data_IF_309236422654
#
_entry.id   IF_309236422654
#
_cell.length_a   1.000
_cell.length_b   1.000
_cell.length_c   1.000
_cell.angle_alpha   90.00
_cell.angle_beta   90.00
_cell.angle_gamma   90.00
#
_symmetry.space_group_name_H-M   'P 1'
#
loop_
_entity.id
_entity.type
_entity.pdbx_description
1 polymer ?
#
# COMPACT_ATOMS: atom_id res chain seq x y z
N UNK A 1 23.04 -2.81 -2.67
CA UNK A 1 22.23 -4.23 -2.47
C UNK A 1 20.61 -3.67 -2.69
N UNK A 2 19.76 -3.86 -3.84
CA UNK A 2 18.39 -3.46 -3.99
C UNK A 2 17.47 -4.31 -2.40
N UNK A 3 16.68 -3.34 -2.02
CA UNK A 3 16.00 -3.98 -0.92
C UNK A 3 15.05 -4.89 -1.38
N UNK A 4 14.07 -5.79 -0.64
CA UNK A 4 13.13 -6.87 -1.21
C UNK A 4 12.00 -6.09 -1.96
N UNK A 5 11.44 -6.69 -3.08
CA UNK A 5 10.36 -6.25 -4.00
C UNK A 5 8.85 -6.38 -3.45
N UNK A 6 8.32 -5.35 -3.60
CA UNK A 6 7.16 -5.31 -3.05
C UNK A 6 6.35 -5.49 -4.25
N UNK A 7 5.32 -6.66 -4.56
CA UNK A 7 4.84 -7.15 -5.99
C UNK A 7 3.04 -6.94 -5.38
N UNK A 8 2.33 -5.64 -5.72
CA UNK A 8 1.10 -5.08 -5.62
C UNK A 8 0.16 -5.10 -6.18
N UNK A 9 -0.81 -5.49 -6.32
CA UNK A 9 -2.12 -5.24 -7.08
C UNK A 9 -3.72 -4.93 -6.02
N UNK A 10 -4.02 -3.42 -6.53
CA UNK A 10 -5.35 -2.79 -5.48
C UNK A 10 -5.99 -3.31 -6.73
N UNK A 11 -7.49 -3.27 -5.80
CA UNK A 11 -8.54 -3.36 -6.53
C UNK A 11 -9.91 -2.66 -5.66
N UNK A 12 -10.91 -1.91 -6.59
CA UNK A 12 -12.42 -1.78 -5.94
C UNK A 12 -12.89 -2.86 -5.04
N UNK A 13 -13.67 -2.93 -4.48
CA UNK A 13 -14.36 -3.68 -3.52
C UNK A 13 -15.78 -3.45 -3.47
N UNK A 14 -16.29 -3.87 -4.27
CA UNK A 14 -18.42 -3.40 -4.00
C UNK A 14 -18.81 -4.34 -3.10
N UNK A 15 -18.44 -5.47 -2.92
CA UNK A 15 -18.98 -7.00 -1.26
C UNK A 15 -17.94 -7.02 -0.68
N UNK A 16 -17.91 -6.21 0.49
CA UNK A 16 -16.82 -6.84 1.51
C UNK A 16 -16.77 -8.38 1.95
N UNK A 17 -17.95 -8.66 2.09
CA UNK A 17 -18.86 -10.12 2.93
C UNK A 17 -18.68 -10.95 1.71
N UNK A 18 -18.06 -11.08 0.52
CA UNK A 18 -18.23 -12.04 -0.24
C UNK A 18 -16.73 -12.04 -0.46
N UNK A 19 -16.17 -11.18 -0.50
CA UNK A 19 -14.54 -11.03 -0.16
C UNK A 19 -14.20 -11.49 0.90
N UNK A 20 -14.23 -11.59 2.18
CA UNK A 20 -14.05 -12.00 3.38
C UNK A 20 -14.46 -13.30 3.44
N UNK A 21 -15.50 -13.93 2.70
CA UNK A 21 -16.53 -15.25 2.63
C UNK A 21 -14.71 -16.17 1.78
N UNK A 22 -14.13 -15.70 0.43
CA UNK A 22 -13.44 -16.46 -0.37
C UNK A 22 -12.71 -16.20 0.12
N UNK A 23 -11.79 -15.57 1.03
CA UNK A 23 -10.79 -15.70 2.16
C UNK A 23 -10.49 -16.89 2.90
N UNK A 24 -11.86 -16.85 3.49
CA UNK A 24 -12.28 -18.16 4.72
C UNK A 24 -12.52 -19.10 4.16
N UNK A 25 -12.82 -19.29 2.67
CA UNK A 25 -12.88 -20.91 2.18
C UNK A 25 -11.50 -20.93 1.34
N UNK A 26 -10.17 -20.23 1.73
CA UNK A 26 -8.75 -20.36 1.20
C UNK A 26 -8.14 -20.47 2.33
N UNK A 27 -9.02 -20.47 3.85
CA UNK A 27 -7.92 -20.90 5.03
C UNK A 27 -6.86 -19.32 4.89
N UNK A 28 -7.06 -18.12 4.61
CA UNK A 28 -6.74 -17.33 4.94
C UNK A 28 -7.17 -16.90 6.72
N UNK A 29 -5.51 -16.59 6.93
CA UNK A 29 -5.58 -15.91 8.44
C UNK A 29 -5.87 -14.44 8.42
N UNK A 30 -6.83 -14.26 9.55
CA UNK A 30 -6.27 -12.47 9.72
C UNK A 30 -5.89 -12.60 10.92
N UNK A 31 -4.82 -11.69 10.84
CA UNK A 31 -3.71 -10.83 11.39
C UNK A 31 -3.79 -9.98 12.48
N UNK A 32 -4.49 -8.92 11.86
CA UNK A 32 -4.62 -7.94 12.74
C UNK A 32 -5.66 -7.05 12.02
N UNK A 33 -6.15 -6.00 13.17
CA UNK A 33 -6.99 -4.79 12.24
C UNK A 33 -6.48 -3.62 12.93
N UNK A 34 -5.82 -2.63 12.03
CA UNK A 34 -5.23 -1.46 12.28
C UNK A 34 -5.85 -0.07 11.86
N UNK A 35 -5.66 0.83 12.53
CA UNK A 35 -6.11 2.54 11.78
C UNK A 35 -4.89 3.13 11.39
N UNK A 36 -4.93 3.59 10.20
CA UNK A 36 -4.05 3.72 9.65
C UNK A 36 -4.40 5.70 9.22
N UNK A 37 -3.32 6.50 9.36
CA UNK A 37 -2.97 7.65 8.97
C UNK A 37 -1.78 8.11 8.67
N UNK A 38 -2.06 8.20 7.10
CA UNK A 38 -1.20 8.43 6.30
C UNK A 38 -0.13 10.44 5.42
N UNK A 39 0.41 10.41 6.26
CA UNK A 39 0.76 12.32 6.00
C UNK A 39 1.79 11.67 5.01
N UNK A 40 1.53 12.30 3.48
CA UNK A 40 2.26 12.30 2.11
C UNK A 40 3.32 13.62 2.51
N UNK A 41 4.09 13.60 2.08
CA UNK A 41 5.19 15.00 1.69
C UNK A 41 5.27 15.30 0.51
N UNK A 42 5.24 16.27 0.04
CA UNK A 42 5.84 16.75 -1.65
C UNK A 42 7.09 17.18 -1.32
N UNK A 43 8.00 16.77 -2.26
CA UNK A 43 9.52 17.08 -2.69
C UNK A 43 9.69 18.56 -2.63
N UNK A 44 10.22 19.39 -2.00
CA UNK A 44 10.08 21.14 -2.51
C UNK A 44 11.07 21.00 -3.88
N UNK A 45 11.92 20.34 -4.54
CA UNK A 45 12.32 20.27 -5.75
C UNK A 45 11.98 19.15 -7.06
N UNK A 46 11.37 18.07 -6.59
CA UNK A 46 10.96 17.46 -7.18
C UNK A 46 8.88 17.51 -7.48
N UNK A 47 8.58 16.89 -8.45
CA UNK A 47 7.44 16.58 -8.11
C UNK A 47 7.17 14.59 -8.35
N UNK A 48 6.54 14.31 -7.35
CA UNK A 48 6.86 12.80 -6.86
C UNK A 48 5.22 12.15 -7.86
N UNK A 49 4.67 12.85 -8.75
CA UNK A 49 3.66 12.67 -9.55
C UNK A 49 4.42 12.83 -10.94
N UNK A 50 5.46 12.87 -11.47
CA UNK A 50 6.03 12.69 -12.63
C UNK A 50 7.02 11.72 -12.53
N UNK A 51 7.91 12.05 -11.57
CA UNK A 51 8.84 10.58 -11.56
C UNK A 51 8.48 9.33 -10.66
N UNK A 52 7.06 9.23 -10.41
CA UNK A 52 6.45 8.36 -9.94
C UNK A 52 6.77 7.61 -8.58
N UNK A 53 7.44 8.57 -7.68
CA UNK A 53 7.87 8.42 -6.07
C UNK A 53 6.54 9.02 -4.93
N UNK A 54 6.81 8.75 -4.14
CA UNK A 54 6.09 8.67 -3.25
C UNK A 54 6.84 8.70 -1.40
N UNK A 55 6.80 9.37 -0.46
CA UNK A 55 7.60 10.06 0.65
C UNK A 55 5.98 9.95 1.50
N UNK A 56 6.22 9.45 2.98
CA UNK A 56 4.74 9.26 4.10
C UNK A 56 6.04 9.19 5.15
N UNK A 57 5.16 9.82 5.96
CA UNK A 57 4.81 9.36 7.38
C UNK A 57 3.62 8.85 7.62
N UNK A 58 3.55 7.53 8.31
CA UNK A 58 2.02 6.45 8.82
C UNK A 58 2.01 6.40 9.93
N UNK A 59 1.17 6.51 10.72
CA UNK A 59 1.08 6.36 12.02
C UNK A 59 -0.08 4.73 11.62
N UNK A 60 -0.09 3.73 12.65
CA UNK A 60 -0.90 2.85 12.79
C UNK A 60 -0.51 2.63 14.12
N UNK A 61 -2.01 2.36 14.90
CA UNK A 61 -2.35 1.61 16.17
C UNK A 61 -1.23 2.73 16.93
N UNK A 62 -0.30 1.97 17.72
CA UNK A 62 0.87 2.46 18.95
C UNK A 62 2.07 2.84 17.84
N UNK A 63 2.08 2.48 16.59
CA UNK A 63 3.20 2.61 15.95
C UNK A 63 3.68 3.87 15.15
N UNK A 64 4.65 3.95 14.53
CA UNK A 64 4.82 4.72 13.53
C UNK A 64 5.84 4.40 12.28
N UNK A 65 5.97 4.99 10.72
CA UNK A 65 6.91 4.18 10.33
C UNK A 65 6.88 5.98 9.16
N UNK A 66 8.37 5.35 8.74
CA UNK A 66 8.58 6.54 7.34
C UNK A 66 9.00 5.74 6.64
N UNK A 67 8.41 6.21 5.27
CA UNK A 67 8.18 4.70 3.80
C UNK A 67 8.64 6.04 2.69
N UNK A 68 9.64 5.56 2.05
CA UNK A 68 9.68 5.45 0.67
C UNK A 68 9.83 4.34 -0.21
N UNK A 69 8.81 5.65 -1.03
CA UNK A 69 8.34 4.34 -2.45
C UNK A 69 9.46 4.94 -3.67
N UNK A 70 9.81 3.90 -4.05
CA UNK A 70 11.07 4.48 -5.37
C UNK A 70 9.75 4.50 -6.63
N UNK A 71 10.35 4.99 -8.07
CA UNK A 71 9.48 4.66 -9.44
C UNK A 71 9.52 3.07 -9.49
N UNK A 72 7.88 3.09 -9.88
CA UNK A 72 7.45 1.96 -10.79
C UNK A 72 7.97 1.31 -11.68
N UNK A 73 8.44 -0.39 -11.71
CA UNK A 73 8.71 -0.78 -13.23
C UNK A 73 7.42 -0.88 -13.71
N UNK A 74 7.78 -0.43 -15.85
CA UNK A 74 6.92 -1.02 -15.87
C UNK A 74 6.30 -2.32 -15.93
N UNK A 75 4.83 -2.70 -16.02
CA UNK A 75 3.84 -3.75 -16.13
C UNK A 75 2.41 -3.25 -15.25
N UNK A 76 1.65 -4.45 -15.02
CA UNK A 76 -0.06 -4.04 -14.89
C UNK A 76 0.12 -4.24 -13.36
N UNK A 77 0.67 -4.94 -12.85
CA UNK A 77 1.09 -5.33 -11.02
C UNK A 77 2.20 -4.19 -10.72
N UNK A 78 2.10 -3.18 -9.83
CA UNK A 78 3.03 -2.81 -9.55
C UNK A 78 3.88 -3.04 -8.50
N UNK A 79 4.75 -2.79 -8.58
CA UNK A 79 6.18 -3.33 -8.75
C UNK A 79 7.51 -2.29 -8.07
N UNK A 80 7.99 -2.27 -6.84
CA UNK A 80 9.31 -0.60 -6.88
C UNK A 80 9.67 -1.26 -5.73
N UNK A 81 11.07 -0.81 -5.75
CA UNK A 81 11.84 -0.18 -4.12
C UNK A 81 11.06 0.28 -3.19
N UNK A 82 10.99 -0.24 -2.43
CA UNK A 82 10.49 0.46 -0.63
C UNK A 82 11.60 0.57 0.25
N UNK A 83 11.61 1.78 0.93
CA UNK A 83 12.33 1.92 2.28
C UNK A 83 11.36 1.93 3.26
N UNK A 84 11.51 1.33 4.38
CA UNK A 84 10.24 1.76 5.21
C UNK A 84 11.28 1.25 6.91
N UNK A 85 11.24 2.51 7.48
CA UNK A 85 12.15 2.76 8.86
C UNK A 85 11.38 2.65 9.69
N UNK A 86 11.06 2.10 10.92
CA UNK A 86 10.26 2.45 12.14
C UNK A 86 10.39 3.44 13.04
N UNK A 87 9.94 4.27 13.38
CA UNK A 87 10.21 5.09 14.43
C UNK A 87 9.18 5.72 15.61
N UNK A 88 9.86 6.09 16.51
CA UNK A 88 8.24 6.32 18.07
C UNK A 88 7.14 7.33 17.28
N UNK A 89 6.06 7.05 17.86
CA UNK A 89 4.98 7.40 17.23
C UNK A 89 5.21 8.82 18.11
N UNK A 90 5.64 9.15 19.37
CA UNK A 90 6.34 10.59 19.76
C UNK A 90 7.11 11.60 18.90
N UNK A 91 7.57 10.95 17.99
CA UNK A 91 8.49 11.57 17.43
C UNK A 91 7.91 11.95 16.13
N UNK A 92 6.41 11.86 15.18
CA UNK A 92 6.09 12.48 14.62
C UNK A 92 5.99 13.81 14.51
N UNK A 93 5.61 14.51 15.17
CA UNK A 93 5.57 16.06 15.46
C UNK A 93 7.08 16.69 14.61
N UNK A 94 8.38 16.24 15.45
CA UNK A 94 9.33 16.21 15.19
C UNK A 94 9.94 16.18 13.81
N UNK A 95 9.61 15.04 13.33
CA UNK A 95 9.83 14.48 12.25
C UNK A 95 8.91 15.53 10.95
N UNK A 96 7.96 15.51 11.34
CA UNK A 96 7.13 16.82 10.04
C UNK A 96 8.00 18.13 10.56
N UNK A 97 7.99 18.72 11.50
CA UNK A 97 8.67 19.74 11.81
C UNK A 97 10.18 19.58 10.97
N UNK A 98 10.81 18.84 11.07
CA UNK A 98 12.08 18.50 10.18
C UNK A 98 11.92 18.59 8.82
N UNK A 99 11.31 17.72 8.66
CA UNK A 99 10.99 17.96 7.00
C UNK A 99 10.16 19.44 6.17
N UNK A 100 9.65 20.02 7.00
CA UNK A 100 9.21 21.51 6.89
C UNK A 100 10.44 22.35 6.32
N UNK A 101 11.57 22.11 7.76
CA UNK A 101 12.67 23.06 7.56
C UNK A 101 13.50 22.54 6.35
N UNK A 102 12.95 21.22 6.05
CA UNK A 102 13.99 20.55 4.87
C UNK A 102 13.01 21.13 3.56
N UNK A 103 12.14 21.64 3.32
CA UNK A 103 11.40 22.24 2.31
C UNK A 103 10.13 20.90 1.65
N UNK A 104 9.88 20.14 2.82
CA UNK A 104 8.74 19.12 2.44
C UNK A 104 8.28 19.94 2.75
N UNK A 105 6.26 19.42 2.28
CA UNK A 105 5.64 20.12 2.37
C UNK A 105 3.85 19.24 2.31
N UNK A 106 3.46 18.78 3.92
CA UNK A 106 2.48 17.65 3.95
C UNK A 106 1.29 17.96 3.03
N UNK A 107 0.73 17.00 2.45
CA UNK A 107 -0.08 16.88 1.66
C UNK A 107 -1.63 16.12 2.35
N UNK A 108 -2.92 16.15 2.11
CA UNK A 108 -4.16 15.80 3.07
C UNK A 108 -3.72 14.70 3.09
N UNK A 109 -4.06 14.40 4.58
CA UNK A 109 -3.96 12.93 5.13
C UNK A 109 -4.54 11.62 4.28
N UNK A 110 -4.63 10.80 4.30
CA UNK A 110 -4.88 9.57 3.58
C UNK A 110 -5.29 8.87 5.07
N UNK A 111 -6.87 8.68 5.50
CA UNK A 111 -7.20 7.95 6.52
C UNK A 111 -7.81 6.58 6.47
N UNK A 112 -7.33 5.09 7.25
CA UNK A 112 -8.31 3.80 6.98
C UNK A 112 -7.63 3.46 7.63
N UNK A 113 -9.01 2.18 7.59
CA UNK A 113 -9.03 0.95 8.57
C UNK A 113 -8.45 -0.02 7.94
N UNK A 114 -7.47 -1.22 7.83
CA UNK A 114 -6.87 -2.31 7.20
C UNK A 114 -6.80 -3.09 7.86
N UNK A 115 -8.03 -3.99 7.64
CA UNK A 115 -7.71 -5.61 8.06
C UNK A 115 -6.77 -6.45 7.54
N UNK A 116 -5.56 -7.20 8.02
CA UNK A 116 -4.59 -7.66 7.42
C UNK A 116 -5.09 -9.35 7.08
N UNK A 117 -4.64 -10.33 6.26
CA UNK A 117 -4.75 -11.65 6.08
C UNK A 117 -3.75 -12.17 5.57
N UNK A 118 -3.48 -12.92 5.95
CA UNK A 118 -2.12 -14.10 5.27
C UNK A 118 -2.68 -15.08 5.14
N UNK A 119 -2.21 -15.75 3.61
CA UNK A 119 -2.63 -16.43 3.17
C UNK A 119 -1.52 -17.21 2.54
N UNK A 120 -1.42 -18.18 3.21
CA UNK A 120 -0.09 -19.49 2.73
C UNK A 120 -0.26 -20.31 1.56
N UNK A 121 0.29 -20.26 0.78
CA UNK A 121 0.72 -21.26 -0.74
C UNK A 121 1.87 -22.65 -0.22
N UNK A 122 1.53 -23.41 -0.54
CA UNK A 122 2.51 -24.55 -0.05
C UNK A 122 3.48 -24.11 -0.69
N UNK A 123 5.11 -24.29 -0.85
CA UNK A 123 6.45 -24.23 -1.37
C UNK A 123 6.53 -22.73 -1.56
N UNK A 124 5.77 -21.55 -1.59
CA UNK A 124 6.44 -20.39 -1.99
C UNK A 124 5.72 -19.02 -1.24
N UNK A 125 6.58 -18.11 -0.69
CA UNK A 125 5.94 -17.02 -0.11
C UNK A 125 4.62 -16.78 0.07
N UNK A 126 4.11 -16.66 1.55
CA UNK A 126 2.83 -16.52 1.75
C UNK A 126 2.08 -15.09 0.80
N UNK A 127 1.13 -14.20 0.65
CA UNK A 127 0.38 -13.60 0.21
C UNK A 127 0.21 -12.49 1.26
N UNK A 128 0.06 -11.44 1.31
CA UNK A 128 -0.85 -10.37 2.14
C UNK A 128 -1.67 -10.04 1.66
N UNK A 129 -2.99 -10.15 2.00
CA UNK A 129 -4.14 -9.60 1.27
C UNK A 129 -4.41 -8.17 2.86
N UNK A 130 -4.88 -7.27 1.71
CA UNK A 130 -5.21 -6.32 2.59
C UNK A 130 -6.64 -5.69 2.16
N UNK A 131 -7.51 -6.09 3.64
CA UNK A 131 -8.63 -4.62 2.90
C UNK A 131 -8.83 -3.67 3.45
N UNK A 132 -9.28 -2.49 2.76
CA UNK A 132 -8.99 -1.00 3.45
C UNK A 132 -10.40 -0.18 2.96
N UNK A 133 -10.79 0.13 4.53
CA UNK A 133 -11.87 0.59 4.39
C UNK A 133 -11.21 2.41 4.56
N UNK A 134 -11.44 2.93 3.24
CA UNK A 134 -10.72 4.29 3.34
C UNK A 134 -11.53 5.50 3.47
N UNK A 135 -11.66 6.40 4.54
CA UNK A 135 -12.02 7.20 4.59
C UNK A 135 -12.44 8.22 3.61
N UNK A 136 -13.87 8.06 3.34
CA UNK A 136 -14.38 9.06 1.88
C UNK A 136 -14.02 8.73 0.49
N UNK A 137 -13.83 7.48 0.22
CA UNK A 137 -12.99 6.40 -1.06
C UNK A 137 -13.95 5.48 -1.05
N UNK A 138 -14.23 4.80 -0.14
CA UNK A 138 -14.35 3.19 -0.21
C UNK A 138 -13.83 2.40 0.04
N UNK A 139 -14.36 0.92 -0.18
CA UNK A 139 -13.26 0.19 -0.27
C UNK A 139 -12.75 -0.33 -1.19
N UNK A 140 -11.41 -0.82 -0.25
CA UNK A 140 -10.59 -1.54 -1.45
C UNK A 140 -9.69 -2.76 -0.91
N UNK A 141 -9.34 -3.60 -1.88
CA UNK A 141 -8.42 -4.55 -1.38
C UNK A 141 -6.87 -4.68 -2.22
N UNK A 142 -5.73 -4.98 -1.40
CA UNK A 142 -4.62 -4.97 -1.87
C UNK A 142 -4.05 -6.22 -1.81
N UNK A 143 -3.38 -6.94 -2.92
CA UNK A 143 -2.74 -8.69 -2.79
C UNK A 143 -1.17 -8.22 -3.01
N UNK A 144 -0.20 -8.35 -2.00
CA UNK A 144 1.11 -8.14 -1.67
C UNK A 144 1.38 -9.18 -1.69
N UNK A 145 2.71 -9.76 -2.26
CA UNK A 145 3.49 -10.49 -2.33
C UNK A 145 5.47 -10.07 -2.56
N UNK A 146 6.22 -10.24 -1.54
CA UNK A 146 7.45 -9.96 -1.24
C UNK A 146 9.00 -10.96 -1.81
N UNK A 147 9.34 -10.08 -2.78
CA UNK A 147 10.47 -10.54 -3.78
C UNK A 147 11.36 -10.69 -3.24
N UNK A 148 12.64 -11.20 -2.74
CA UNK A 148 13.94 -10.92 -2.78
C UNK A 148 14.77 -10.99 -4.25
N UNK A 149 14.24 -11.45 -4.82
CA UNK A 149 14.99 -12.25 -6.66
C UNK A 149 14.40 -11.20 -7.40
N UNK A 150 14.33 -10.12 -7.92
CA UNK A 150 13.94 -9.59 -9.28
C UNK A 150 13.46 -10.44 -10.27
N UNK A 151 14.28 -11.44 -10.63
CA UNK A 151 14.11 -12.73 -11.49
C UNK A 151 12.72 -13.32 -11.53
N UNK A 152 12.21 -13.45 -10.34
CA UNK A 152 10.96 -13.98 -9.69
C UNK A 152 9.58 -12.82 -10.18
N UNK A 153 9.90 -11.89 -11.47
CA UNK A 153 8.78 -10.83 -11.22
C UNK A 153 7.91 -11.39 -11.68
N UNK A 154 8.45 -12.45 -13.08
CA UNK A 154 6.82 -12.33 -13.63
C UNK A 154 6.18 -13.68 -13.30
N UNK A 155 7.07 -14.37 -12.67
CA UNK A 155 6.09 -15.08 -11.61
C UNK A 155 5.47 -14.70 -10.58
N UNK A 156 5.74 -13.80 -10.15
CA UNK A 156 4.75 -13.24 -8.86
C UNK A 156 4.16 -12.68 -9.09
N UNK A 157 3.99 -11.77 -10.33
CA UNK A 157 3.15 -10.97 -10.98
C UNK A 157 1.74 -11.71 -11.39
N UNK A 158 2.21 -12.86 -11.94
CA UNK A 158 1.53 -14.60 -12.47
C UNK A 158 0.50 -14.82 -11.21
N UNK A 159 1.17 -15.07 -10.16
CA UNK A 159 0.57 -15.55 -8.91
C UNK A 159 -0.12 -14.60 -8.15
N UNK A 160 0.09 -13.27 -8.16
CA UNK A 160 -1.20 -11.92 -7.63
C UNK A 160 -2.13 -11.81 -8.66
N UNK A 161 -2.31 -11.78 -10.14
CA UNK A 161 -3.36 -11.91 -10.75
C UNK A 161 -4.08 -12.96 -10.71
N UNK A 162 -3.24 -14.51 -10.64
CA UNK A 162 -4.27 -15.90 -10.12
C UNK A 162 -4.97 -15.73 -8.82
N UNK A 163 -4.20 -15.40 -7.83
CA UNK A 163 -5.13 -14.76 -6.45
C UNK A 163 -6.51 -13.82 -6.56
N UNK A 164 -6.29 -12.71 -7.50
CA UNK A 164 -7.37 -11.96 -7.16
C UNK A 164 -8.31 -12.43 -8.48
N UNK A 165 -8.08 -13.44 -9.19
CA UNK A 165 -9.08 -13.75 -9.78
C UNK A 165 -10.13 -14.90 -8.81
N UNK A 166 -9.38 -15.77 -8.19
CA UNK A 166 -10.02 -16.60 -7.16
C UNK A 166 -10.32 -16.43 -6.32
N UNK A 167 -10.01 -14.85 -5.47
CA UNK A 167 -11.04 -13.87 -4.85
C UNK A 167 -12.12 -12.92 -5.45
N UNK A 168 -12.06 -13.08 -6.53
CA UNK A 168 -12.99 -12.31 -7.56
C UNK A 168 -12.80 -10.89 -7.58
N UNK A 169 -11.63 -10.77 -7.35
CA UNK A 169 -10.91 -8.75 -7.53
C UNK A 169 -10.84 -8.65 -8.56
N UNK A 170 -11.99 -8.07 -9.93
CA UNK A 170 -11.84 -7.75 -11.43
C UNK A 170 -11.71 -6.40 -11.35
N UNK A 171 -11.86 -5.36 -10.62
CA UNK A 171 -11.63 -3.90 -10.98
C UNK A 171 -10.45 -3.42 -10.07
N UNK A 172 -9.87 -3.20 -11.02
CA UNK A 172 -8.36 -3.14 -10.83
C UNK A 172 -8.14 -0.97 -10.21
N UNK A 173 -7.55 -1.22 -9.95
CA UNK A 173 -7.99 0.69 -9.33
C UNK A 173 -6.02 0.85 -9.03
N UNK A 174 -5.40 1.61 -10.72
CA UNK A 174 -4.45 1.46 -10.33
C UNK A 174 -3.60 3.00 -9.82
N UNK A 175 -4.29 3.56 -9.53
CA UNK A 175 -4.05 5.01 -8.88
C UNK A 175 -3.95 5.02 -7.30
N UNK A 176 -3.26 5.37 -6.53
CA UNK A 176 -2.82 5.81 -5.31
C UNK A 176 -4.12 6.59 -4.37
N UNK A 177 -4.44 5.98 -3.26
CA UNK A 177 -5.32 6.78 -2.46
C UNK A 177 -5.23 8.41 -2.27
N UNK A 178 -4.19 8.49 -2.51
CA UNK A 178 -3.73 10.09 -2.26
C UNK A 178 -4.57 10.66 -3.59
N UNK A 179 -3.54 9.65 -4.58
CA UNK A 179 -4.30 10.60 -5.83
C UNK A 179 -5.95 10.47 -6.25
N UNK A 180 -6.56 9.40 -5.92
CA UNK A 180 -7.83 9.52 -5.61
C UNK A 180 -8.65 10.24 -4.43
N UNK A 181 -8.17 10.92 -3.43
CA UNK A 181 -8.37 11.55 -2.47
C UNK A 181 -8.10 13.37 -3.14
N UNK A 182 -7.24 13.26 -4.03
CA UNK A 182 -6.57 14.89 -4.15
C UNK A 182 -7.66 14.92 -5.44
N UNK A 183 -8.34 14.15 -6.28
CA UNK A 183 -9.21 14.39 -7.46
C UNK A 183 -10.55 14.21 -6.74
N UNK A 184 -10.68 14.02 -5.56
CA UNK A 184 -12.04 14.09 -4.92
C UNK A 184 -12.18 15.70 -4.28
N UNK A 185 -11.07 16.12 -4.34
CA UNK A 185 -11.03 17.53 -3.47
C UNK A 185 -10.85 18.29 -4.44
N UNK A 186 -10.63 18.15 -6.11
CA UNK A 186 -10.45 18.73 -6.75
C UNK A 186 -9.08 20.10 -6.71
N UNK A 187 -7.67 19.16 -5.72
CA UNK A 187 -6.25 19.94 -5.90
C UNK A 187 -5.69 18.87 -6.44
N UNK A 188 -5.92 18.46 -7.68
CA UNK A 188 -4.39 17.85 -8.40
C UNK A 188 -3.25 19.10 -8.84
#
# INVERSE_FOLDING_TARGET
MAGPWEVEQKFVVSDVQQLLDRLGERNAVEMNTELHVDTYLAHPCRDFRVTDEAFRLRQYNSQACVTYKGKRLPGNVKTRPEIELTIGQADIPQWLEMMQHLGFRPKPEVRKTRRVFTLAVSGHQPFTVAVDEVASLGTFAEIELIIDDIGMLDEARSRVESLSKLLGLNEIQPRSYLSLLLAKLGVD
#
